data_IF_026864982432
#
_entry.id   IF_026864982432
#
_cell.length_a   1.000
_cell.length_b   1.000
_cell.length_c   1.000
_cell.angle_alpha   90.00
_cell.angle_beta   90.00
_cell.angle_gamma   90.00
#
_symmetry.space_group_name_H-M   'P 1'
#
loop_
_entity.id
_entity.type
_entity.pdbx_description
1 polymer ?
#
# COMPACT_ATOMS: atom_id res chain seq x y z
N UNK A 1 37.73 -19.87 -1.46
CA UNK A 1 36.63 -19.82 -2.25
C UNK A 1 35.94 -18.14 -2.16
N UNK A 2 35.74 -17.29 -2.23
CA UNK A 2 35.22 -16.36 -1.84
C UNK A 2 33.67 -16.64 -2.15
N UNK A 3 33.17 -16.69 -1.19
CA UNK A 3 31.31 -16.48 -1.05
C UNK A 3 31.14 -15.33 -2.03
N UNK A 4 30.01 -15.35 -3.38
CA UNK A 4 29.67 -13.93 -3.98
C UNK A 4 28.68 -14.21 -2.58
N UNK A 5 28.72 -13.09 -2.33
CA UNK A 5 27.60 -12.04 -1.77
C UNK A 5 25.88 -12.22 -2.07
N UNK A 6 25.24 -13.25 -1.82
CA UNK A 6 24.15 -13.22 -2.33
C UNK A 6 23.78 -11.85 -1.72
N UNK A 7 23.02 -11.47 -3.25
CA UNK A 7 22.09 -10.16 -3.20
C UNK A 7 21.27 -10.58 -2.23
N UNK A 8 21.13 -8.91 -1.96
CA UNK A 8 19.98 -8.18 -0.81
C UNK A 8 18.73 -8.56 -2.02
N UNK A 9 17.48 -8.38 -1.06
CA UNK A 9 15.98 -8.41 -1.81
C UNK A 9 15.48 -6.93 -1.29
N UNK A 10 15.40 -6.28 -1.76
CA UNK A 10 14.16 -4.91 -1.88
C UNK A 10 12.40 -5.45 -2.36
N UNK A 11 12.16 -5.84 -1.35
CA UNK A 11 10.49 -6.05 -1.60
C UNK A 11 9.86 -4.88 -1.50
N UNK A 12 9.01 -4.88 -2.84
CA UNK A 12 8.08 -3.90 -2.98
C UNK A 12 6.55 -4.13 -3.01
N UNK A 13 5.94 -3.51 -2.44
CA UNK A 13 4.21 -3.79 -2.33
C UNK A 13 3.65 -3.38 -2.73
N UNK A 14 2.55 -3.40 -3.53
CA UNK A 14 1.93 -2.17 -4.47
C UNK A 14 1.02 -3.08 -4.38
N UNK A 15 -0.24 -1.61 -4.80
CA UNK A 15 -1.97 -2.09 -4.88
C UNK A 15 -2.54 -3.24 -6.31
N UNK A 16 -1.57 -2.60 -7.09
CA UNK A 16 -2.29 -3.45 -8.73
C UNK A 16 -0.98 -3.50 -9.35
N UNK A 17 -1.05 -3.94 -10.67
CA UNK A 17 -0.53 -4.85 -11.43
C UNK A 17 0.15 -3.89 -12.63
N UNK A 18 -0.35 -2.43 -13.00
CA UNK A 18 -0.11 -1.22 -13.75
C UNK A 18 1.16 -0.81 -12.57
N UNK A 19 1.31 -1.00 -11.64
CA UNK A 19 2.27 -0.43 -10.45
C UNK A 19 3.57 -0.80 -10.72
N UNK A 20 3.72 -2.46 -10.78
CA UNK A 20 4.23 -3.42 -11.05
C UNK A 20 5.46 -3.21 -12.27
N UNK A 21 5.08 -2.70 -13.15
CA UNK A 21 5.66 -2.37 -14.61
C UNK A 21 6.51 -0.95 -14.69
N UNK A 22 5.90 -0.04 -13.86
CA UNK A 22 6.27 1.04 -13.76
C UNK A 22 6.75 1.61 -12.89
N UNK A 23 7.17 0.67 -11.66
CA UNK A 23 8.02 0.63 -10.41
C UNK A 23 9.10 -0.15 -10.24
N UNK A 24 8.54 -1.48 -11.13
CA UNK A 24 10.34 -2.80 -11.25
C UNK A 24 10.95 -2.02 -11.82
N UNK A 25 10.77 -1.55 -13.05
CA UNK A 25 11.70 -1.24 -14.08
C UNK A 25 12.90 0.14 -12.98
N UNK A 26 12.08 1.32 -12.83
CA UNK A 26 13.01 2.74 -11.93
C UNK A 26 13.80 1.95 -10.16
N UNK A 27 13.18 1.59 -10.00
CA UNK A 27 13.43 0.55 -8.79
C UNK A 27 14.88 -0.38 -8.81
N UNK A 28 14.68 -0.57 -10.10
CA UNK A 28 15.58 -1.97 -10.23
C UNK A 28 16.92 -1.49 -10.84
N UNK A 29 16.36 -0.31 -11.74
CA UNK A 29 17.76 1.03 -11.58
C UNK A 29 17.93 1.72 -10.37
N UNK A 30 17.36 2.10 -9.70
CA UNK A 30 18.24 2.96 -8.38
C UNK A 30 18.97 1.67 -7.07
N UNK A 31 18.21 0.44 -7.32
CA UNK A 31 19.13 -0.80 -6.61
C UNK A 31 19.64 -1.38 -7.29
N UNK A 32 20.72 -1.18 -7.85
CA UNK A 32 21.65 -1.50 -8.92
C UNK A 32 22.25 -3.09 -8.59
N UNK A 33 22.62 -3.45 -6.85
CA UNK A 33 23.05 -4.42 -6.33
C UNK A 33 22.50 -5.45 -5.78
N UNK A 34 21.05 -5.01 -5.50
CA UNK A 34 20.05 -5.91 -4.91
C UNK A 34 18.67 -6.40 -6.06
N UNK A 35 17.98 -7.32 -5.62
CA UNK A 35 17.07 -8.28 -6.31
C UNK A 35 15.98 -7.03 -6.28
N UNK A 36 15.29 -6.59 -6.76
CA UNK A 36 14.11 -5.78 -6.37
C UNK A 36 12.86 -6.77 -6.93
N UNK A 37 12.35 -6.94 -5.89
CA UNK A 37 10.68 -8.00 -5.86
C UNK A 37 9.66 -7.19 -5.69
N UNK A 38 8.85 -7.25 -6.72
CA UNK A 38 7.08 -6.37 -6.80
C UNK A 38 6.62 -7.23 -6.58
N UNK A 39 5.36 -7.04 -5.14
CA UNK A 39 4.38 -8.05 -4.66
C UNK A 39 2.89 -7.03 -5.08
N UNK A 40 2.27 -7.99 -5.70
CA UNK A 40 0.62 -7.27 -6.22
C UNK A 40 0.00 -7.96 -4.84
N UNK A 41 -0.22 -6.95 -4.29
CA UNK A 41 -1.00 -7.15 -2.99
C UNK A 41 -2.58 -7.00 -3.32
N UNK A 42 -3.69 -7.77 -3.66
CA UNK A 42 -4.86 -8.22 -4.15
C UNK A 42 -5.76 -7.21 -3.79
N UNK A 43 -5.99 -5.73 -4.12
CA UNK A 43 -6.91 -4.79 -3.36
C UNK A 43 -6.27 -4.01 -1.97
N UNK A 44 -7.05 -2.87 -1.72
CA UNK A 44 -6.89 -2.05 -1.00
C UNK A 44 -6.71 -2.49 0.42
N UNK A 45 -5.38 -3.01 1.03
CA UNK A 45 -5.72 -3.44 2.63
C UNK A 45 -5.97 -2.46 3.52
N UNK A 46 -6.18 -0.84 3.08
CA UNK A 46 -6.27 0.21 4.45
C UNK A 46 -7.88 0.56 4.50
N UNK A 47 -8.16 -0.22 3.14
CA UNK A 47 -9.97 -0.37 3.60
C UNK A 47 -10.90 -1.54 3.94
N UNK A 48 -9.66 -2.52 3.82
CA UNK A 48 -10.22 -3.80 4.04
C UNK A 48 -10.87 -4.40 5.10
N UNK A 49 -11.88 -5.02 4.78
CA UNK A 49 -12.65 -5.65 5.99
C UNK A 49 -11.87 -6.19 7.19
N UNK A 50 -12.23 -5.86 8.01
CA UNK A 50 -11.31 -5.97 9.60
C UNK A 50 -10.51 -5.81 9.58
N UNK A 51 -9.80 -5.14 9.37
CA UNK A 51 -8.29 -4.31 9.14
C UNK A 51 -8.09 -3.07 9.97
N UNK A 52 -7.45 -2.69 10.67
CA UNK A 52 -7.44 -1.64 11.86
C UNK A 52 -6.16 -1.05 12.27
N UNK A 53 -5.73 -0.04 12.65
CA UNK A 53 -4.67 0.49 12.91
C UNK A 53 -3.57 -0.74 14.30
N UNK A 54 -4.32 -1.34 14.77
CA UNK A 54 -3.87 -2.43 15.87
C UNK A 54 -3.07 -3.64 15.01
N UNK A 55 -3.81 -3.91 14.06
CA UNK A 55 -3.88 -5.36 13.15
C UNK A 55 -3.51 -5.30 11.73
N UNK A 56 -3.25 -3.91 11.11
CA UNK A 56 -2.34 -3.36 9.84
C UNK A 56 -1.31 -3.86 9.41
N UNK A 57 -0.12 -3.95 10.68
CA UNK A 57 0.98 -4.26 10.72
C UNK A 57 1.20 -5.52 10.28
N UNK A 58 0.87 -6.15 11.16
CA UNK A 58 0.91 -8.32 11.19
C UNK A 58 0.08 -8.28 10.09
N UNK A 59 -1.03 -8.38 9.44
CA UNK A 59 -1.32 -8.28 8.73
C UNK A 59 -0.11 -8.28 7.09
N UNK A 60 -0.09 -6.96 7.02
CA UNK A 60 1.30 -6.83 6.20
C UNK A 60 2.92 -8.18 6.05
N UNK A 61 2.89 -8.02 7.28
CA UNK A 61 3.79 -8.62 8.04
C UNK A 61 3.51 -10.16 7.60
N UNK A 62 2.34 -10.77 7.53
CA UNK A 62 2.00 -11.81 7.39
C UNK A 62 1.94 -12.02 5.48
N UNK A 63 2.03 -11.31 4.82
CA UNK A 63 2.04 -11.38 3.53
C UNK A 63 3.50 -11.47 2.95
N UNK A 64 4.69 -10.71 3.88
CA UNK A 64 5.87 -10.96 3.68
C UNK A 64 6.50 -12.13 4.10
N UNK A 65 5.92 -12.39 5.50
CA UNK A 65 6.53 -13.56 5.85
C UNK A 65 5.99 -14.68 4.67
N UNK A 66 4.72 -15.15 4.49
CA UNK A 66 4.38 -15.84 3.97
C UNK A 66 5.37 -16.16 2.35
N UNK A 67 5.67 -14.75 1.35
CA UNK A 67 6.22 -14.64 0.32
C UNK A 67 8.26 -15.13 1.22
N UNK A 68 8.34 -14.81 2.05
CA UNK A 68 9.85 -15.37 2.46
C UNK A 68 10.02 -16.62 2.69
N UNK A 69 8.76 -17.37 3.20
CA UNK A 69 8.94 -18.90 3.48
C UNK A 69 8.68 -19.79 2.10
N UNK A 70 7.75 -19.55 0.85
CA UNK A 70 8.09 -20.05 0.18
C UNK A 70 9.04 -20.02 -0.68
N UNK A 71 9.63 -19.20 -0.55
CA UNK A 71 11.31 -18.68 -1.57
C UNK A 71 12.55 -19.03 -0.78
N UNK A 72 12.21 -19.80 0.47
CA UNK A 72 12.83 -20.18 1.59
C UNK A 72 14.19 -18.79 1.79
N UNK A 73 13.99 -17.63 2.53
CA UNK A 73 14.26 -16.29 2.68
C UNK A 73 14.41 -15.92 3.90
N UNK A 74 15.19 -15.67 5.10
CA UNK A 74 14.98 -15.26 6.32
C UNK A 74 15.09 -13.50 6.02
N UNK A 75 14.81 -12.89 7.11
CA UNK A 75 14.85 -11.41 7.81
C UNK A 75 16.19 -10.99 7.08
N UNK A 76 17.61 -11.36 7.45
CA UNK A 76 18.77 -11.15 6.78
C UNK A 76 18.76 -11.01 5.41
N UNK A 77 17.84 -11.65 4.46
CA UNK A 77 18.37 -11.54 3.27
C UNK A 77 17.49 -10.21 2.95
N UNK A 78 16.59 -9.60 3.36
CA UNK A 78 15.81 -8.48 2.76
C UNK A 78 17.06 -7.47 3.55
N UNK A 79 17.10 -6.29 2.18
CA UNK A 79 17.48 -4.83 2.64
C UNK A 79 16.72 -4.25 3.11
N UNK A 80 14.90 -4.29 2.17
CA UNK A 80 14.55 -2.91 2.61
C UNK A 80 12.74 -3.32 2.23
N UNK A 81 11.94 -3.43 2.93
CA UNK A 81 10.59 -3.16 2.61
C UNK A 81 9.92 -2.01 2.16
N UNK A 82 9.37 -1.79 1.14
CA UNK A 82 8.43 -0.21 0.49
C UNK A 82 7.53 -0.74 0.07
N UNK A 83 6.50 -0.08 1.28
CA UNK A 83 5.09 -0.17 0.93
C UNK A 83 4.82 1.14 0.39
N UNK A 84 4.00 1.10 -1.60
CA UNK A 84 3.17 1.98 -2.06
C UNK A 84 1.73 1.80 -1.99
N UNK A 85 0.63 2.57 -1.66
CA UNK A 85 -0.37 3.33 -1.55
C UNK A 85 -1.22 4.22 -1.55
N UNK A 86 -2.07 4.02 -2.81
CA UNK A 86 -3.15 5.37 -3.07
C UNK A 86 -3.50 5.58 -1.86
N UNK A 87 -3.68 7.24 -1.54
CA UNK A 87 -4.76 7.86 -0.68
C UNK A 87 -6.32 8.21 -0.67
N UNK A 88 -6.42 7.70 -2.18
CA UNK A 88 -7.48 7.64 -2.75
C UNK A 88 -8.25 8.95 -1.62
N UNK A 89 -8.05 10.22 -1.66
CA UNK A 89 -8.69 11.01 -0.95
C UNK A 89 -8.79 11.32 0.75
N UNK A 90 -8.37 10.13 1.15
CA UNK A 90 -8.49 9.40 2.51
C UNK A 90 -8.62 10.98 3.23
N UNK A 91 -7.66 11.87 3.08
CA UNK A 91 -7.04 13.31 3.85
C UNK A 91 -7.61 14.46 3.47
N UNK A 92 -9.00 14.28 2.23
CA UNK A 92 -9.79 15.07 1.99
C UNK A 92 -10.55 15.67 3.26
N UNK A 93 -10.48 17.60 3.55
CA UNK A 93 -11.49 17.06 4.76
C UNK A 93 -13.17 16.90 4.56
N UNK A 94 -13.80 16.51 5.34
CA UNK A 94 -15.61 16.08 5.76
C UNK A 94 -16.29 17.39 4.97
N UNK A 95 -15.40 19.06 4.79
CA UNK A 95 -16.13 19.90 4.56
C UNK A 95 -15.92 20.04 2.96
N UNK A 96 -14.94 19.07 1.87
CA UNK A 96 -15.02 19.09 1.00
C UNK A 96 -15.73 17.84 0.27
N UNK A 97 -16.32 17.30 0.97
CA UNK A 97 -17.03 15.92 0.66
C UNK A 97 -18.43 16.58 0.47
N UNK A 98 -19.18 16.44 -0.93
CA UNK A 98 -20.51 16.79 -1.52
C UNK A 98 -20.74 15.92 -1.87
N UNK A 99 -22.25 16.03 -1.10
CA UNK A 99 -23.73 15.14 -1.49
C UNK A 99 -24.14 15.59 -2.34
N UNK A 100 -24.14 14.65 -3.56
CA UNK A 100 -24.78 14.83 -4.97
C UNK A 100 -25.51 13.64 -5.61
N UNK A 101 -27.19 13.79 -5.46
CA UNK A 101 -27.78 12.64 -5.61
C UNK A 101 -27.58 11.86 -7.13
N UNK A 102 -27.24 13.02 -8.19
CA UNK A 102 -27.06 12.98 -9.50
C UNK A 102 -25.43 12.07 -9.65
N UNK A 103 -24.53 12.35 -8.55
CA UNK A 103 -22.99 12.17 -9.06
C UNK A 103 -23.03 10.16 -8.51
N UNK A 104 -22.30 9.77 -9.66
CA UNK A 104 -22.43 8.31 -9.47
C UNK A 104 -21.28 8.29 -7.90
N UNK A 105 -21.17 7.01 -7.50
CA UNK A 105 -20.70 6.80 -6.44
C UNK A 105 -19.40 7.90 -5.32
N UNK A 106 -18.47 8.16 -6.81
CA UNK A 106 -17.31 8.33 -5.88
C UNK A 106 -16.91 9.26 -7.43
N UNK A 107 -17.00 10.32 -7.16
CA UNK A 107 -16.06 11.27 -7.95
C UNK A 107 -15.20 12.62 -7.67
N UNK A 108 -14.09 12.32 -8.01
CA UNK A 108 -12.75 13.05 -7.31
C UNK A 108 -13.31 14.46 -8.54
N UNK A 109 -13.28 15.96 -7.61
CA UNK A 109 -12.97 16.97 -8.53
C UNK A 109 -12.27 17.53 -7.73
N UNK A 110 -12.05 18.96 -8.51
CA UNK A 110 -10.62 20.08 -8.25
C UNK A 110 -11.50 20.48 -6.50
N UNK A 111 -12.31 20.63 -6.41
CA UNK A 111 -13.08 21.41 -5.31
C UNK A 111 -13.12 20.02 -4.00
N UNK A 112 -13.12 18.99 -4.07
CA UNK A 112 -13.21 18.15 -3.23
C UNK A 112 -14.14 16.41 -4.18
N UNK A 113 -14.32 15.72 -2.76
CA UNK A 113 -15.14 14.54 -3.26
C UNK A 113 -16.81 14.62 -3.54
N UNK A 114 -17.54 14.41 -4.76
CA UNK A 114 -18.36 14.59 -4.91
C UNK A 114 -19.31 13.20 -5.07
N UNK A 115 -20.62 12.95 -4.32
CA UNK A 115 -20.81 11.20 -4.32
C UNK A 115 -22.22 11.24 -3.72
N UNK A 116 -23.00 10.31 -3.94
CA UNK A 116 -24.37 9.91 -3.72
C UNK A 116 -24.90 9.82 -2.09
N UNK A 117 -23.54 9.27 -1.66
CA UNK A 117 -24.07 8.63 -0.28
C UNK A 117 -22.41 9.72 0.41
N UNK A 118 -22.42 10.58 0.87
CA UNK A 118 -21.96 11.47 1.87
C UNK A 118 -21.06 10.65 3.34
N UNK A 119 -21.73 10.16 3.87
CA UNK A 119 -21.75 9.42 4.96
C UNK A 119 -20.28 8.14 5.08
N UNK A 120 -20.63 7.43 3.71
CA UNK A 120 -20.33 6.25 3.65
C UNK A 120 -18.93 6.64 3.54
N UNK A 121 -18.34 8.00 2.54
CA UNK A 121 -17.37 8.28 2.43
C UNK A 121 -16.18 8.93 3.14
N UNK A 122 -17.21 10.06 3.87
CA UNK A 122 -16.30 10.06 4.89
C UNK A 122 -16.06 8.95 6.07
N UNK A 123 -16.69 8.23 6.62
CA UNK A 123 -16.64 6.81 7.16
C UNK A 123 -15.15 5.57 6.64
N UNK A 124 -15.28 5.55 5.64
CA UNK A 124 -14.21 5.22 4.61
C UNK A 124 -12.76 5.90 4.54
N UNK A 125 -12.93 7.30 4.75
CA UNK A 125 -11.59 8.01 4.40
C UNK A 125 -10.91 7.98 6.00
N UNK A 126 -11.74 7.87 6.70
CA UNK A 126 -11.06 8.11 8.26
C UNK A 126 -11.03 6.65 8.68
N UNK A 127 -11.06 5.04 8.28
CA UNK A 127 -10.68 3.99 8.31
C UNK A 127 -9.60 3.96 7.54
N UNK A 128 -10.09 5.16 6.65
CA UNK A 128 -8.06 4.74 5.71
C UNK A 128 -7.45 5.42 6.40
N UNK A 129 -7.04 6.35 6.33
CA UNK A 129 -6.61 7.75 6.82
C UNK A 129 -5.74 7.28 8.26
N UNK A 130 -6.52 6.34 9.21
CA UNK A 130 -6.08 5.65 10.58
C UNK A 130 -4.53 4.92 10.27
N UNK A 131 -5.91 3.80 9.47
CA UNK A 131 -4.87 2.81 9.18
C UNK A 131 -3.13 3.17 8.21
N UNK A 132 -3.31 4.26 7.44
CA UNK A 132 -2.33 4.91 6.90
C UNK A 132 -1.33 5.82 7.88
N UNK A 133 -2.00 6.39 8.73
CA UNK A 133 -1.15 7.09 9.64
C UNK A 133 -0.61 5.86 10.14
N UNK A 134 -0.77 5.20 10.79
CA UNK A 134 -0.25 3.70 11.54
C UNK A 134 0.78 3.45 11.13
N UNK A 135 0.67 3.03 9.58
CA UNK A 135 1.97 2.63 8.48
C UNK A 135 2.94 3.51 8.04
N UNK A 136 2.77 4.73 8.30
CA UNK A 136 3.98 5.92 8.45
C UNK A 136 4.66 5.81 9.36
N UNK A 137 4.07 5.22 10.76
CA UNK A 137 5.08 5.23 11.69
C UNK A 137 6.14 3.42 11.62
N UNK A 138 5.71 2.88 11.03
CA UNK A 138 6.15 1.71 11.24
C UNK A 138 7.87 1.42 10.32
N UNK A 139 8.48 1.50 11.52
CA UNK A 139 10.02 1.69 10.62
C UNK A 139 10.05 0.14 10.90
#
# INVERSE_FOLDING_TARGET
MKRLARRKIVFVIVEGPSDETALGITLSQYFDNDAVYVHIMHGDITTRKGVNPKNIVSKIGNEIKAYAKSHHYKSANFMQIIHIVDTDGAYIPKENIFEDIESDDLLYQDDGIHTNNKDKVVIRNKIKADNLDRLRFCG
#
